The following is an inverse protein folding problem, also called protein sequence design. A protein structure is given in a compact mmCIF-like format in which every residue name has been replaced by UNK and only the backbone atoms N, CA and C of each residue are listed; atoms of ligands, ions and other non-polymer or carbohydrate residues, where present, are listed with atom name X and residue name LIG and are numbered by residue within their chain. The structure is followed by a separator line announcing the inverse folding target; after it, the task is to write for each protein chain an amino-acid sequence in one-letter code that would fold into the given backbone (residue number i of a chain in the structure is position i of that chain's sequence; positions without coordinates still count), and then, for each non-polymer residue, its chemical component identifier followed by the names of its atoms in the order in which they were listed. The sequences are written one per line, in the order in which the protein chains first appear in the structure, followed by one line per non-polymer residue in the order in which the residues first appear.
data_IF_462179237407
#
_entry.id   IF_462179237407
#
_cell.length_a   1.000
_cell.length_b   1.000
_cell.length_c   1.000
_cell.angle_alpha   90.00
_cell.angle_beta   90.00
_cell.angle_gamma   90.00
#
_symmetry.space_group_name_H-M   'P 1'
#
loop_
_entity.id
_entity.type
_entity.pdbx_description
1 polymer ?
#
# COMPACT_ATOMS: atom_id res chain seq x y z
N UNK A 1 -51.12 -23.34 -21.14
CA UNK A 1 -50.30 -22.49 -20.07
C UNK A 1 -48.71 -23.88 -19.48
N UNK A 2 -47.58 -22.80 -20.16
CA UNK A 2 -46.76 -23.82 -19.27
C UNK A 2 -45.92 -23.34 -18.38
N UNK A 3 -46.31 -24.19 -17.38
CA UNK A 3 -45.85 -24.19 -15.73
C UNK A 3 -44.42 -24.22 -16.00
N UNK A 4 -43.66 -23.00 -15.84
CA UNK A 4 -42.11 -23.16 -15.43
C UNK A 4 -42.10 -23.58 -14.56
N UNK A 5 -41.35 -25.20 -14.51
CA UNK A 5 -41.49 -25.75 -13.30
C UNK A 5 -40.14 -25.06 -12.33
N UNK A 6 -40.87 -24.84 -11.17
CA UNK A 6 -39.94 -24.10 -9.93
C UNK A 6 -39.14 -25.04 -9.83
N UNK A 7 -37.67 -24.52 -10.18
CA UNK A 7 -36.16 -25.62 -9.92
C UNK A 7 -36.29 -26.19 -8.54
N UNK A 8 -36.11 -27.38 -8.10
CA UNK A 8 -35.34 -28.00 -6.81
C UNK A 8 -34.05 -28.15 -6.81
N UNK A 9 -33.41 -27.09 -5.53
CA UNK A 9 -32.29 -27.64 -5.37
C UNK A 9 -32.04 -28.12 -4.10
N UNK A 10 -30.66 -29.34 -4.23
CA UNK A 10 -30.17 -29.08 -2.47
C UNK A 10 -29.40 -28.37 -1.71
N UNK A 11 -29.05 -28.20 -0.42
CA UNK A 11 -28.87 -27.02 -0.05
C UNK A 11 -27.59 -26.67 -0.61
N UNK A 12 -26.61 -27.41 -0.42
CA UNK A 12 -25.27 -27.33 -0.86
C UNK A 12 -25.39 -26.50 -2.42
N UNK A 13 -25.66 -26.85 -3.43
CA UNK A 13 -25.97 -26.85 -4.94
C UNK A 13 -26.61 -25.36 -4.83
N UNK A 14 -27.61 -25.28 -3.68
CA UNK A 14 -28.46 -23.64 -4.15
C UNK A 14 -26.96 -22.78 -3.54
N UNK A 15 -26.47 -22.63 -2.66
CA UNK A 15 -25.80 -21.98 -1.59
C UNK A 15 -24.64 -21.77 -3.02
N UNK A 16 -23.86 -22.71 -3.60
CA UNK A 16 -23.26 -22.50 -4.88
C UNK A 16 -23.78 -21.86 -5.98
N UNK A 17 -25.19 -21.90 -6.59
CA UNK A 17 -25.51 -21.37 -7.56
C UNK A 17 -25.30 -19.85 -7.43
N UNK A 18 -26.52 -19.65 -5.81
CA UNK A 18 -26.26 -17.75 -5.49
C UNK A 18 -24.83 -17.26 -5.89
N UNK A 19 -23.64 -18.56 -4.79
CA UNK A 19 -21.99 -18.06 -4.94
C UNK A 19 -21.62 -17.43 -6.75
N UNK A 20 -22.36 -18.84 -7.67
CA UNK A 20 -22.16 -18.41 -8.94
C UNK A 20 -22.32 -17.10 -10.03
N UNK A 21 -24.27 -16.81 -8.82
CA UNK A 21 -24.63 -15.43 -9.71
C UNK A 21 -23.93 -14.23 -8.95
N UNK A 22 -23.30 -14.38 -7.78
CA UNK A 22 -22.32 -13.14 -7.14
C UNK A 22 -21.38 -13.23 -8.32
N UNK A 23 -20.40 -14.22 -8.47
CA UNK A 23 -19.36 -14.18 -8.72
C UNK A 23 -19.35 -13.46 -10.46
N UNK A 24 -20.85 -14.35 -11.41
CA UNK A 24 -20.50 -13.71 -12.28
C UNK A 24 -20.84 -12.35 -12.54
N UNK A 25 -22.01 -11.12 -11.34
CA UNK A 25 -22.63 -10.32 -11.31
C UNK A 25 -21.73 -9.02 -11.09
N UNK A 26 -21.08 -9.78 -9.90
CA UNK A 26 -19.97 -8.54 -9.29
C UNK A 26 -18.51 -9.53 -8.54
N UNK A 27 -17.68 -9.29 -10.00
CA UNK A 27 -16.30 -9.72 -9.94
C UNK A 27 -15.13 -9.14 -8.66
N UNK A 28 -15.80 -7.91 -8.93
CA UNK A 28 -15.37 -7.25 -7.31
C UNK A 28 -16.48 -5.60 -7.18
N UNK A 29 -16.41 -5.95 -5.37
CA UNK A 29 -17.29 -4.41 -5.69
C UNK A 29 -16.00 -3.54 -4.58
N UNK A 30 -16.49 -1.94 -4.77
CA UNK A 30 -15.89 -1.30 -3.49
C UNK A 30 -16.62 -1.11 -2.88
N UNK A 31 -16.91 -1.14 -1.41
CA UNK A 31 -17.25 -0.70 -0.17
C UNK A 31 -16.76 -0.06 0.46
N UNK A 32 -17.39 1.19 1.05
CA UNK A 32 -16.73 2.03 2.02
C UNK A 32 -17.92 1.99 3.05
N UNK A 33 -17.35 2.12 4.50
CA UNK A 33 -18.07 2.11 5.73
C UNK A 33 -17.35 2.42 6.89
N UNK A 34 -17.17 3.07 8.25
CA UNK A 34 -16.64 2.11 9.32
C UNK A 34 -16.39 1.22 9.69
N UNK A 35 -15.37 0.56 10.11
CA UNK A 35 -15.10 -0.46 10.68
C UNK A 35 -15.37 -0.81 12.03
N UNK A 36 -16.19 -2.17 12.42
CA UNK A 36 -16.48 -2.33 13.65
C UNK A 36 -16.04 -4.01 14.27
N UNK A 37 -15.92 -4.38 15.52
CA UNK A 37 -15.51 -5.78 15.45
C UNK A 37 -14.54 -6.17 15.02
N UNK A 38 -13.49 -5.25 15.04
CA UNK A 38 -12.10 -5.97 14.19
C UNK A 38 -11.21 -6.93 15.15
N UNK A 39 -11.04 -8.05 14.38
CA UNK A 39 -10.55 -9.21 15.12
C UNK A 39 -9.26 -9.46 14.49
N UNK A 40 -8.36 -10.34 14.80
CA UNK A 40 -7.38 -10.82 14.32
C UNK A 40 -7.26 -12.41 14.89
N UNK A 41 -8.11 -13.72 14.51
CA UNK A 41 -8.27 -14.80 14.98
C UNK A 41 -6.74 -15.58 14.29
N UNK A 42 -6.17 -16.49 15.56
CA UNK A 42 -5.47 -17.21 14.76
C UNK A 42 -3.93 -16.71 14.91
N UNK A 43 -3.41 -15.11 14.91
CA UNK A 43 -2.70 -14.83 13.99
C UNK A 43 -2.36 -15.18 12.69
N UNK A 44 -3.80 -15.44 12.20
CA UNK A 44 -3.86 -15.52 10.82
C UNK A 44 -5.11 -15.34 10.27
N UNK A 45 -5.97 -14.65 10.31
CA UNK A 45 -7.35 -14.33 9.75
C UNK A 45 -7.96 -13.55 10.02
N UNK A 46 -8.01 -12.51 9.73
CA UNK A 46 -8.83 -11.02 9.97
C UNK A 46 -10.27 -10.99 9.20
N UNK A 47 -11.09 -10.90 10.48
CA UNK A 47 -12.11 -10.52 10.61
C UNK A 47 -12.37 -8.92 10.90
N UNK A 48 -13.75 -8.17 10.27
CA UNK A 48 -13.97 -7.20 10.82
C UNK A 48 -15.43 -6.35 9.58
N UNK A 49 -16.39 -5.93 10.68
CA UNK A 49 -17.50 -5.65 9.63
C UNK A 49 -17.66 -4.30 9.24
N UNK A 50 -17.74 -3.60 7.99
CA UNK A 50 -18.30 -2.52 7.63
C UNK A 50 -19.84 -2.45 8.04
N UNK A 51 -20.16 -1.15 8.57
CA UNK A 51 -21.26 -0.28 8.83
C UNK A 51 -21.07 0.75 8.32
N UNK A 52 -22.28 1.01 8.03
CA UNK A 52 -22.96 2.67 7.89
C UNK A 52 -24.39 2.48 8.77
N UNK A 53 -25.10 3.72 8.74
CA UNK A 53 -26.18 3.93 9.42
C UNK A 53 -27.44 2.47 9.72
N UNK A 54 -27.64 2.14 8.31
CA UNK A 54 -28.97 1.21 7.80
C UNK A 54 -28.23 -0.09 8.23
N UNK A 55 -27.08 -0.12 7.67
CA UNK A 55 -26.83 -1.62 7.03
C UNK A 55 -25.05 -2.39 7.82
N UNK A 56 -24.65 -3.69 8.07
CA UNK A 56 -23.38 -3.85 7.80
C UNK A 56 -23.19 -5.58 7.08
N UNK A 57 -22.14 -5.17 7.14
CA UNK A 57 -21.36 -6.51 6.17
C UNK A 57 -20.33 -6.68 6.41
N UNK A 58 -19.83 -7.95 6.95
CA UNK A 58 -18.89 -9.25 7.44
C UNK A 58 -17.75 -9.28 6.64
N UNK A 59 -16.78 -8.59 6.49
CA UNK A 59 -15.32 -8.52 5.71
C UNK A 59 -14.31 -9.71 6.56
N UNK A 60 -13.68 -10.46 5.03
CA UNK A 60 -12.70 -11.25 5.51
C UNK A 60 -11.57 -11.42 4.94
N UNK A 61 -10.26 -11.35 5.10
CA UNK A 61 -9.31 -11.54 4.79
C UNK A 61 -8.41 -12.68 5.62
N UNK A 62 -6.51 -12.80 4.60
CA UNK A 62 -5.67 -13.30 5.72
C UNK A 62 -5.03 -12.57 6.30
N UNK A 63 -4.29 -12.69 7.29
CA UNK A 63 -3.44 -11.65 7.67
C UNK A 63 -2.51 -10.97 7.05
N UNK A 64 -1.78 -12.06 6.02
CA UNK A 64 -0.66 -11.66 5.13
C UNK A 64 -1.14 -10.05 4.27
N UNK A 65 -2.31 -10.06 3.59
CA UNK A 65 -2.87 -9.20 3.09
C UNK A 65 -2.76 -7.57 3.97
N UNK A 66 -3.02 -8.05 5.48
CA UNK A 66 -2.89 -6.87 6.58
C UNK A 66 -1.16 -6.08 6.26
N UNK A 67 -1.22 -5.29 5.81
CA UNK A 67 0.05 -4.14 5.17
C UNK A 67 -0.52 -2.96 6.52
N UNK A 68 -1.95 -2.04 6.25
CA UNK A 68 -1.68 -1.09 7.09
C UNK A 68 -2.49 -1.52 8.30
N UNK A 69 -2.40 -0.77 9.57
CA UNK A 69 -3.62 -0.91 10.89
C UNK A 69 -5.12 -1.09 10.38
N UNK A 70 -5.87 -1.48 11.06
CA UNK A 70 -7.15 -1.33 11.04
C UNK A 70 -7.37 -1.34 12.03
N UNK A 71 -8.58 -0.42 12.43
CA UNK A 71 -8.75 -0.50 14.02
C UNK A 71 -10.44 -0.01 14.35
N UNK A 72 -11.02 -0.25 14.88
CA UNK A 72 -12.48 0.25 14.97
C UNK A 72 -12.86 1.82 15.20
N UNK A 73 -13.79 2.06 14.30
CA UNK A 73 -13.99 3.29 13.74
C UNK A 73 -13.40 4.19 13.10
N UNK A 74 -12.32 3.31 12.61
CA UNK A 74 -11.72 3.98 11.01
C UNK A 74 -13.00 3.85 10.04
N UNK A 75 -12.34 4.61 9.10
CA UNK A 75 -13.29 4.43 7.51
C UNK A 75 -12.61 3.73 6.79
N UNK A 76 -12.87 2.59 6.21
CA UNK A 76 -11.99 1.82 5.17
C UNK A 76 -12.90 1.94 3.58
N UNK A 77 -11.93 1.81 2.50
CA UNK A 77 -12.43 1.74 1.25
C UNK A 77 -12.11 0.14 0.94
N UNK A 78 -13.02 -0.50 0.84
CA UNK A 78 -12.50 -2.29 0.85
C UNK A 78 -12.68 -2.72 -0.84
N UNK A 79 -11.82 -3.07 -1.54
CA UNK A 79 -12.50 -4.13 -2.94
C UNK A 79 -12.49 -5.19 -2.17
N UNK A 80 -13.49 -6.04 -2.68
CA UNK A 80 -14.12 -7.62 -1.93
C UNK A 80 -14.88 -8.27 -3.61
N UNK A 81 -14.85 -9.36 -2.79
CA UNK A 81 -15.52 -10.37 -3.72
C UNK A 81 -16.51 -10.95 -2.69
N UNK A 82 -17.93 -11.02 -3.02
CA UNK A 82 -19.42 -10.99 -2.38
C UNK A 82 -19.75 -12.55 -2.00
N UNK A 83 -19.38 -13.25 -0.98
CA UNK A 83 -20.16 -14.59 -1.35
C UNK A 83 -20.68 -15.13 0.29
N UNK A 84 -21.92 -15.85 -0.16
CA UNK A 84 -22.61 -16.67 1.28
C UNK A 84 -21.84 -17.76 1.21
N UNK A 85 -21.20 -17.76 2.47
CA UNK A 85 -20.88 -18.54 3.25
C UNK A 85 -21.15 -20.44 3.11
N UNK A 86 -20.98 -21.31 3.64
CA UNK A 86 -21.04 -22.43 3.92
C UNK A 86 -22.21 -22.69 4.86
N UNK A 87 -22.73 -21.67 5.64
CA UNK A 87 -23.63 -21.24 6.80
C UNK A 87 -24.76 -20.51 6.45
N UNK A 88 -24.46 -20.15 5.12
CA UNK A 88 -25.79 -19.12 4.75
C UNK A 88 -25.71 -17.88 4.77
N UNK A 89 -24.50 -17.17 5.99
CA UNK A 89 -23.91 -16.34 6.08
C UNK A 89 -23.70 -15.06 5.04
N UNK A 90 -24.11 -14.20 4.53
CA UNK A 90 -23.48 -13.88 3.58
C UNK A 90 -22.41 -12.46 3.78
N UNK A 91 -21.09 -12.31 3.29
CA UNK A 91 -19.89 -11.85 3.63
C UNK A 91 -19.10 -11.39 3.06
N UNK A 92 -17.61 -10.66 2.64
CA UNK A 92 -17.34 -10.38 1.41
C UNK A 92 -15.90 -10.80 2.00
N UNK A 93 -15.27 -11.40 0.74
CA UNK A 93 -13.61 -11.60 0.40
C UNK A 93 -12.88 -10.63 0.08
N UNK A 94 -11.87 -9.76 1.46
CA UNK A 94 -11.47 -8.46 1.04
C UNK A 94 -9.86 -9.14 -0.20
N UNK A 95 -9.99 -8.57 -0.58
CA UNK A 95 -8.82 -8.17 -1.81
C UNK A 95 -8.01 -7.68 -1.64
N UNK A 96 -8.38 -6.31 -1.34
CA UNK A 96 -7.56 -5.22 -0.96
C UNK A 96 -8.27 -3.95 -0.49
N UNK A 97 -7.98 -3.36 0.75
CA UNK A 97 -8.32 -2.16 1.00
C UNK A 97 -7.27 -0.84 1.57
N UNK A 98 -8.08 0.47 2.13
CA UNK A 98 -7.27 1.49 2.13
C UNK A 98 -7.99 2.73 3.30
N UNK A 99 -7.78 3.15 4.19
CA UNK A 99 -7.99 3.98 4.34
C UNK A 99 -8.77 4.99 4.25
N UNK A 100 -9.88 5.81 4.60
CA UNK A 100 -10.83 6.59 3.74
C UNK A 100 -10.78 7.69 4.67
N UNK A 101 -10.86 8.79 4.44
CA UNK A 101 -10.27 10.05 5.49
C UNK A 101 -9.31 10.41 6.07
N UNK A 102 -8.98 11.85 6.19
CA UNK A 102 -7.96 12.00 6.99
C UNK A 102 -7.81 11.39 8.22
N UNK A 103 -8.56 11.50 9.39
CA UNK A 103 -9.05 10.42 10.51
C UNK A 103 -8.32 9.44 10.23
N UNK A 104 -9.16 8.27 9.44
CA UNK A 104 -8.55 7.03 9.27
C UNK A 104 -7.02 7.02 8.82
N UNK A 105 -6.67 7.55 8.15
CA UNK A 105 -5.08 7.87 7.18
C UNK A 105 -4.11 8.00 8.32
N UNK A 106 -4.67 9.62 9.24
CA UNK A 106 -3.73 9.41 10.32
C UNK A 106 -3.53 8.57 11.48
N UNK A 107 -4.47 8.16 11.52
CA UNK A 107 -4.86 7.11 12.86
C UNK A 107 -4.12 5.41 12.32
N UNK A 108 -4.22 5.12 11.24
CA UNK A 108 -3.57 3.78 10.84
C UNK A 108 -1.92 4.52 10.35
N UNK A 109 -1.49 5.56 9.68
CA UNK A 109 -0.24 6.11 10.25
C UNK A 109 0.49 5.87 11.34
N UNK A 110 -0.65 6.50 12.54
CA UNK A 110 0.18 6.81 14.01
C UNK A 110 0.39 5.12 14.87
N UNK A 111 -0.50 4.46 14.44
CA UNK A 111 -0.86 2.90 14.91
C UNK A 111 0.72 2.46 13.86
N UNK A 112 1.05 2.31 13.22
CA UNK A 112 1.89 1.52 12.09
C UNK A 112 3.52 2.37 12.40
N UNK A 113 3.68 4.09 12.63
CA UNK A 113 4.44 4.20 12.88
C UNK A 113 5.11 3.68 14.96
N UNK A 114 4.23 3.97 15.35
CA UNK A 114 4.55 3.27 16.89
C UNK A 114 4.82 1.92 16.60
N UNK A 115 4.39 0.56 15.97
CA UNK A 115 4.65 -0.77 15.78
C UNK A 115 6.57 -0.88 14.82
N UNK A 116 6.40 0.06 14.26
CA UNK A 116 7.85 -0.06 13.43
C UNK A 116 9.07 0.90 14.27
N UNK A 117 8.26 1.62 14.92
CA UNK A 117 9.19 2.43 15.95
C UNK A 117 10.03 1.84 16.48
N UNK A 118 8.87 1.03 17.64
CA UNK A 118 9.69 -0.37 18.68
C UNK A 118 10.29 -1.47 18.34
N UNK A 119 10.02 -1.28 16.47
CA UNK A 119 11.02 -2.60 16.06
C UNK A 119 12.16 -1.79 15.74
N UNK A 120 12.46 -0.57 16.26
CA UNK A 120 13.48 0.09 15.56
C UNK A 120 14.12 0.26 14.61
N UNK A 121 12.81 0.26 13.51
CA UNK A 121 12.89 0.60 11.91
C UNK A 121 13.25 2.09 11.90
N UNK A 122 13.37 3.16 12.35
CA UNK A 122 13.84 4.39 12.49
C UNK A 122 14.42 4.74 13.46
N UNK A 123 15.96 4.00 14.05
CA UNK A 123 16.62 4.40 14.43
C UNK A 123 17.79 4.93 13.77
N UNK A 124 17.91 6.54 14.64
CA UNK A 124 19.43 6.92 14.03
C UNK A 124 20.37 6.17 13.61
N UNK A 125 20.73 5.16 14.17
CA UNK A 125 21.82 4.28 14.01
C UNK A 125 21.61 3.30 13.15
N UNK A 126 20.77 3.14 12.27
CA UNK A 126 20.78 2.40 10.78
C UNK A 126 20.86 2.92 9.87
N UNK A 127 20.45 4.83 9.72
CA UNK A 127 20.73 5.89 8.92
C UNK A 127 22.43 5.77 7.92
N UNK A 128 22.67 5.51 7.04
CA UNK A 128 23.67 5.98 5.98
C UNK A 128 23.56 6.98 5.54
N UNK A 129 25.06 8.17 5.65
CA UNK A 129 25.34 9.01 4.84
C UNK A 129 25.35 8.56 3.41
N UNK A 130 24.44 9.65 2.04
CA UNK A 130 24.52 9.70 0.94
C UNK A 130 26.07 9.93 0.36
N UNK A 131 26.54 8.79 -0.63
CA UNK A 131 28.03 9.92 -1.23
C UNK A 131 27.69 11.13 -1.65
N UNK A 132 29.04 12.44 -1.31
CA UNK A 132 28.66 13.31 -1.84
C UNK A 132 28.81 13.39 -3.44
N UNK A 133 28.97 12.87 -4.12
CA UNK A 133 29.10 12.92 -5.60
C UNK A 133 28.96 11.07 -6.19
N UNK A 134 28.09 10.62 -6.21
CA UNK A 134 27.84 9.52 -6.94
C UNK A 134 27.91 9.60 -8.47
N UNK A 135 28.35 8.06 -8.72
CA UNK A 135 28.49 8.00 -10.28
C UNK A 135 27.73 7.54 -10.76
N UNK A 136 26.69 6.65 -9.65
CA UNK A 136 25.23 5.87 -10.15
C UNK A 136 24.45 5.82 -9.34
N UNK A 137 22.82 6.41 -9.67
CA UNK A 137 21.95 5.77 -8.89
C UNK A 137 20.90 5.95 -9.74
N UNK A 138 19.81 4.65 -8.55
CA UNK A 138 18.69 4.12 -9.44
C UNK A 138 17.89 5.24 -9.00
N UNK A 139 16.67 5.38 -9.45
CA UNK A 139 15.75 6.32 -9.10
C UNK A 139 14.23 5.59 -9.27
N UNK A 140 13.55 5.16 -8.40
CA UNK A 140 12.73 4.83 -8.27
C UNK A 140 10.54 5.66 -8.50
N UNK A 141 10.74 5.68 -9.49
CA UNK A 141 9.31 7.06 -9.76
C UNK A 141 8.56 6.67 -10.57
N UNK A 142 7.47 7.50 -11.40
CA UNK A 142 6.65 7.35 -12.57
C UNK A 142 7.16 8.05 -13.28
N UNK A 143 7.50 8.24 -14.54
CA UNK A 143 8.14 8.65 -15.85
C UNK A 143 7.38 9.94 -16.16
N UNK A 144 6.20 9.61 -16.10
CA UNK A 144 5.39 10.59 -15.98
C UNK A 144 4.73 12.03 -14.67
N UNK A 145 5.46 11.62 -13.95
CA UNK A 145 5.12 12.49 -12.86
C UNK A 145 5.98 13.46 -12.79
N UNK A 146 5.36 14.91 -12.79
CA UNK A 146 6.27 16.52 -12.35
C UNK A 146 7.11 16.21 -11.71
N UNK A 147 6.78 15.58 -10.52
CA UNK A 147 8.09 15.63 -9.40
C UNK A 147 9.31 14.29 -10.04
N UNK A 148 9.35 13.53 -11.13
CA UNK A 148 10.33 12.75 -11.49
C UNK A 148 11.07 14.03 -12.52
N UNK A 149 10.07 14.83 -13.57
CA UNK A 149 11.00 15.69 -14.28
C UNK A 149 11.63 17.09 -13.27
N UNK A 150 11.17 17.19 -12.35
CA UNK A 150 12.24 17.92 -11.37
C UNK A 150 13.38 17.29 -10.90
N UNK A 151 13.00 16.29 -10.59
CA UNK A 151 14.87 15.59 -9.80
C UNK A 151 15.12 15.43 -10.97
N UNK A 152 15.40 15.23 -11.62
CA UNK A 152 16.02 14.56 -12.92
C UNK A 152 16.54 15.88 -13.93
N UNK A 153 15.94 16.94 -13.55
CA UNK A 153 16.50 18.65 -14.23
C UNK A 153 17.16 18.58 -12.87
N UNK A 154 17.16 18.89 -11.99
CA UNK A 154 17.91 19.46 -11.22
C UNK A 154 19.39 18.53 -10.90
N UNK A 155 19.25 16.86 -10.63
CA UNK A 155 20.56 16.44 -10.50
C UNK A 155 21.46 16.83 -11.84
N UNK A 156 20.77 16.44 -12.97
CA UNK A 156 21.69 16.59 -14.26
C UNK A 156 22.61 18.02 -14.36
N UNK A 157 21.48 19.10 -13.47
CA UNK A 157 22.28 20.52 -13.52
C UNK A 157 23.34 20.79 -12.34
N UNK A 158 23.37 19.74 -11.37
CA UNK A 158 24.32 19.59 -10.34
C UNK A 158 25.62 18.67 -10.55
N UNK A 159 25.04 17.55 -10.76
CA UNK A 159 26.11 16.52 -11.04
C UNK A 159 26.41 15.77 -12.45
N UNK A 160 27.18 16.77 -13.19
CA UNK A 160 27.70 15.96 -14.40
C UNK A 160 28.37 15.08 -14.71
N UNK A 161 27.86 14.04 -15.69
CA UNK A 161 28.62 12.48 -15.46
C UNK A 161 28.27 11.91 -14.90
N UNK A 162 27.07 11.29 -13.97
CA UNK A 162 26.20 11.07 -13.04
C UNK A 162 25.66 9.93 -14.15
N UNK A 163 25.47 8.79 -13.65
CA UNK A 163 24.26 7.52 -14.73
C UNK A 163 23.32 7.44 -13.80
N UNK A 164 22.38 7.70 -14.57
CA UNK A 164 21.42 7.55 -13.90
C UNK A 164 20.38 6.09 -14.23
N UNK A 165 19.81 5.36 -13.64
CA UNK A 165 18.77 4.11 -14.05
C UNK A 165 17.09 4.37 -13.35
N UNK A 166 16.61 4.36 -14.41
CA UNK A 166 15.05 4.80 -14.16
C UNK A 166 14.44 3.43 -13.58
N UNK A 167 13.82 3.05 -12.87
CA UNK A 167 13.30 1.85 -12.41
C UNK A 167 11.71 3.24 -12.77
N UNK A 168 10.36 3.01 -13.75
CA UNK A 168 9.33 3.29 -13.75
C UNK A 168 8.42 2.38 -13.41
N UNK A 169 7.70 3.04 -12.00
CA UNK A 169 6.70 2.60 -11.30
C UNK A 169 5.38 3.40 -11.06
N UNK A 170 4.63 2.59 -10.77
CA UNK A 170 3.16 3.25 -10.17
C UNK A 170 3.49 4.36 -8.76
N UNK A 171 3.59 5.24 -8.67
CA UNK A 171 3.63 6.02 -7.11
C UNK A 171 2.18 6.26 -6.45
N UNK A 172 1.24 5.75 -6.81
CA UNK A 172 -0.12 5.98 -6.36
C UNK A 172 -0.83 4.34 -6.62
N UNK A 173 -1.92 4.31 -6.14
CA UNK A 173 -2.62 3.31 -5.96
C UNK A 173 -2.27 2.51 -5.54
N UNK A 174 -3.39 1.03 -5.61
CA UNK A 174 -3.03 -0.33 -4.57
C UNK A 174 -1.75 -0.69 -5.22
N UNK A 175 -1.41 -0.90 -6.74
CA UNK A 175 -0.28 -1.77 -6.82
C UNK A 175 0.87 -0.56 -7.09
N UNK A 176 1.07 0.13 -6.32
CA UNK A 176 2.39 0.83 -6.20
C UNK A 176 3.52 0.80 -5.42
N UNK A 177 3.09 0.35 -4.31
CA UNK A 177 3.61 -0.31 -2.89
C UNK A 177 4.57 -1.78 -3.57
N UNK A 178 3.75 -2.27 -3.95
CA UNK A 178 4.28 -4.30 -4.87
C UNK A 178 5.25 -3.44 -6.18
N UNK A 179 5.49 -2.26 -6.83
CA UNK A 179 6.22 -1.81 -7.31
C UNK A 179 7.13 -1.47 -6.98
N UNK A 180 7.22 -0.29 -5.91
CA UNK A 180 8.12 0.47 -5.25
C UNK A 180 9.18 -0.79 -5.00
N UNK A 181 8.65 -2.00 -3.70
CA UNK A 181 9.26 -3.25 -3.75
C UNK A 181 10.07 -3.87 -4.38
N UNK A 182 9.49 -4.12 -5.65
CA UNK A 182 10.01 -4.97 -6.82
C UNK A 182 11.38 -4.46 -6.90
N UNK A 183 11.07 -2.77 -7.59
CA UNK A 183 11.90 -2.20 -8.46
C UNK A 183 13.81 -1.88 -7.10
N UNK A 184 13.03 -1.71 -5.69
CA UNK A 184 14.05 -1.95 -4.48
C UNK A 184 15.23 -3.27 -4.82
N UNK A 185 14.43 -4.11 -5.17
CA UNK A 185 14.53 -5.71 -5.10
C UNK A 185 15.54 -5.32 -6.08
N UNK A 186 15.24 -5.52 -7.49
CA UNK A 186 15.79 -5.37 -8.34
C UNK A 186 17.22 -4.50 -8.44
N UNK A 187 17.14 -3.29 -7.87
CA UNK A 187 18.65 -2.45 -7.52
C UNK A 187 19.89 -3.22 -6.26
N UNK A 188 18.98 -3.90 -5.51
CA UNK A 188 19.51 -4.83 -4.43
C UNK A 188 19.67 -5.90 -4.84
N UNK A 189 19.54 -6.51 -6.27
CA UNK A 189 20.19 -7.38 -7.08
C UNK A 189 21.30 -7.73 -8.19
N UNK A 190 21.37 -6.47 -8.27
CA UNK A 190 22.47 -5.96 -9.65
C UNK A 190 24.05 -6.60 -9.03
N UNK A 191 24.49 -7.11 -9.85
CA UNK A 191 25.78 -7.44 -9.21
C UNK A 191 26.74 -5.79 -9.18
N UNK A 192 26.91 -4.98 -9.73
CA UNK A 192 27.22 -3.91 -9.23
C UNK A 192 25.61 -2.19 -8.90
N UNK A 193 25.04 -2.68 -7.85
CA UNK A 193 24.31 -1.46 -7.53
C UNK A 193 24.93 -0.07 -7.74
N UNK A 194 24.03 0.49 -8.00
CA UNK A 194 23.56 2.34 -7.79
C UNK A 194 24.03 2.25 -6.37
N UNK A 195 24.82 3.54 -6.18
CA UNK A 195 25.85 3.75 -4.65
C UNK A 195 24.34 4.66 -3.81
N UNK A 196 22.71 4.99 -4.86
CA UNK A 196 21.93 5.76 -4.05
C UNK A 196 20.48 4.85 -4.49
N UNK A 197 19.75 4.71 -3.82
CA UNK A 197 18.24 4.70 -4.98
C UNK A 197 17.50 5.59 -4.17
N UNK A 198 16.99 6.13 -4.93
CA UNK A 198 16.55 7.38 -4.79
C UNK A 198 14.87 7.25 -4.83
N UNK A 199 13.38 7.09 -4.28
CA UNK A 199 12.36 6.97 -4.44
C UNK A 199 11.77 8.46 -4.31
N UNK A 200 11.24 8.57 -5.80
CA UNK A 200 10.83 10.35 -6.09
C UNK A 200 9.15 9.77 -6.00
N UNK A 201 8.54 10.91 -5.58
CA UNK A 201 7.02 11.37 -5.76
C UNK A 201 6.81 12.55 -5.48
N UNK A 202 6.26 13.66 -6.13
CA UNK A 202 5.91 15.11 -6.40
C UNK A 202 4.67 15.13 -5.54
N UNK A 203 4.17 16.26 -5.22
CA UNK A 203 2.83 16.25 -4.35
C UNK A 203 1.88 15.62 -4.82
N UNK A 204 0.85 15.61 -3.76
CA UNK A 204 -0.72 14.98 -3.85
C UNK A 204 -1.86 15.09 -2.82
N UNK A 205 -2.76 14.42 -3.11
CA UNK A 205 -3.41 13.72 -1.59
C UNK A 205 -3.20 13.08 -0.82
N UNK A 206 -3.32 13.26 0.63
CA UNK A 206 -2.83 12.45 1.70
C UNK A 206 -3.11 10.68 1.56
N UNK A 207 -4.71 10.84 0.14
CA UNK A 207 -4.70 9.31 -0.09
C UNK A 207 -3.52 8.69 -1.42
N UNK A 208 -3.20 9.78 -1.68
CA UNK A 208 -2.48 9.61 -3.11
C UNK A 208 -1.25 9.17 -2.21
N UNK A 209 -0.29 9.91 -1.39
CA UNK A 209 0.70 9.39 -0.45
C UNK A 209 0.43 8.56 0.02
N UNK A 210 -0.39 8.00 0.88
CA UNK A 210 -0.73 6.55 1.72
C UNK A 210 -0.07 5.56 1.58
N UNK A 211 0.57 5.25 -0.37
CA UNK A 211 1.40 4.40 -0.48
C UNK A 211 2.55 3.90 0.33
N UNK A 212 2.90 5.30 0.51
CA UNK A 212 4.26 5.07 1.45
C UNK A 212 4.24 5.23 2.71
N UNK A 213 2.95 4.64 3.32
CA UNK A 213 2.82 4.27 4.50
C UNK A 213 2.24 2.68 4.34
N UNK A 214 3.11 2.10 3.44
CA UNK A 214 2.44 0.74 3.68
C UNK A 214 4.03 -0.16 4.15
N UNK A 215 3.60 -1.16 5.07
CA UNK A 215 4.45 -1.85 5.87
C UNK A 215 5.38 -2.28 5.21
N UNK A 216 5.20 -3.58 4.42
CA UNK A 216 5.93 -4.01 3.56
C UNK A 216 7.05 -3.33 2.94
N UNK A 217 6.67 -1.73 1.98
CA UNK A 217 7.36 -1.00 1.44
C UNK A 217 8.25 -0.44 2.46
N UNK A 218 7.65 -0.11 3.94
CA UNK A 218 8.86 0.33 4.92
C UNK A 218 10.46 -0.21 5.01
N UNK A 219 9.44 -2.04 5.32
CA UNK A 219 10.55 -2.63 6.04
C UNK A 219 11.49 -3.20 4.69
N UNK A 220 11.22 -3.13 3.42
CA UNK A 220 11.94 -3.25 2.01
C UNK A 220 12.99 -1.63 1.87
N UNK A 221 12.67 -0.97 2.03
CA UNK A 221 13.37 0.32 2.41
C UNK A 221 14.55 0.00 3.63
N UNK A 222 14.21 -0.20 4.60
CA UNK A 222 14.79 -0.38 6.11
C UNK A 222 16.01 -1.59 5.60
N UNK A 223 15.34 -2.61 4.61
CA UNK A 223 16.35 -3.75 4.41
C UNK A 223 17.53 -3.04 3.30
N UNK A 224 17.10 -2.26 2.77
CA UNK A 224 17.63 -2.04 1.61
C UNK A 224 19.19 -1.99 1.52
N UNK A 225 20.38 -3.01 0.74
CA UNK A 225 21.85 -2.82 1.10
C UNK A 225 22.10 -1.88 0.07
N UNK A 226 21.45 -0.82 -1.07
CA UNK A 226 21.97 0.14 -1.35
C UNK A 226 21.20 1.60 -0.25
N UNK A 227 21.99 2.30 0.21
CA UNK A 227 21.28 3.77 0.54
C UNK A 227 20.15 4.16 0.01
N UNK A 228 18.97 4.46 0.29
CA UNK A 228 18.06 4.89 0.48
C UNK A 228 17.48 6.50 0.74
N UNK A 229 17.30 7.00 -0.64
CA UNK A 229 16.97 8.02 -0.23
C UNK A 229 15.33 8.60 -0.37
N UNK A 230 14.10 9.11 0.53
CA UNK A 230 13.13 9.35 -0.49
C UNK A 230 12.75 11.10 -0.11
N UNK A 231 12.24 11.14 -1.03
CA UNK A 231 11.40 12.38 -1.57
C UNK A 231 10.18 12.47 -2.53
N UNK A 232 9.31 12.72 -1.11
CA UNK A 232 8.09 12.31 -1.80
C UNK A 232 6.92 13.31 -0.86
N UNK A 233 6.35 13.80 -1.73
CA UNK A 233 5.05 15.21 -1.18
C UNK A 233 6.07 16.82 -0.56
N UNK A 234 5.84 17.53 0.05
CA UNK A 234 6.36 18.31 0.43
C UNK A 234 6.50 18.68 1.90
N UNK A 235 7.45 19.22 2.77
CA UNK A 235 8.00 18.88 4.25
C UNK A 235 7.02 19.08 5.10
N UNK A 236 5.26 19.14 5.26
CA UNK A 236 4.22 18.73 5.54
C UNK A 236 3.88 17.13 5.82
N UNK A 237 4.60 16.26 4.74
CA UNK A 237 3.96 15.75 4.01
C UNK A 237 4.79 14.32 4.59
N UNK A 238 4.93 14.24 6.16
CA UNK A 238 5.91 13.16 6.34
C UNK A 238 5.41 11.65 6.20
N UNK A 239 6.09 10.44 5.22
CA UNK A 239 5.33 9.37 5.30
C UNK A 239 6.26 8.51 6.44
N UNK A 240 5.99 6.87 6.21
CA UNK A 240 6.87 6.15 6.56
C UNK A 240 7.55 5.88 6.15
N UNK A 241 7.60 5.33 4.95
CA UNK A 241 8.86 5.68 3.96
C UNK A 241 10.01 6.70 4.16
N UNK A 242 9.68 8.19 4.01
CA UNK A 242 10.62 8.62 4.54
C UNK A 242 11.28 8.67 5.89
N UNK A 243 11.03 8.14 7.17
CA UNK A 243 11.01 7.84 8.30
C UNK A 243 12.17 6.58 8.21
N UNK A 244 11.77 5.65 7.10
CA UNK A 244 12.79 4.31 7.24
C UNK A 244 13.99 4.61 6.23
N UNK A 245 13.97 5.77 5.35
CA UNK A 245 14.90 6.25 4.54
C UNK A 245 16.25 6.29 4.82
N UNK A 246 17.47 6.24 4.76
CA UNK A 246 18.39 6.69 5.33
C UNK A 246 18.77 8.20 5.26
N UNK A 247 17.96 8.85 4.07
CA UNK A 247 18.40 10.18 4.30
C UNK A 247 16.60 10.49 3.70
N UNK A 248 16.04 11.73 4.25
CA UNK A 248 14.69 12.27 3.66
C UNK A 248 14.81 13.46 2.80
N UNK A 249 14.73 13.48 1.97
CA UNK A 249 14.46 14.85 1.51
C UNK A 249 12.74 15.49 1.38
N UNK A 250 13.15 17.04 1.89
CA UNK A 250 11.37 17.64 1.92
C UNK A 250 11.01 17.49 0.90
N UNK A 251 11.49 17.59 0.04
CA UNK A 251 10.73 17.54 -1.72
C UNK A 251 11.49 16.90 -2.70
N UNK A 252 11.30 16.43 -3.74
CA UNK A 252 12.01 16.15 -4.87
C UNK A 252 12.81 16.96 -5.66
N UNK A 253 12.80 18.02 -5.18
CA UNK A 253 13.74 18.93 -5.47
C UNK A 253 14.69 19.70 -4.79
N UNK A 254 15.18 18.90 -3.09
CA UNK A 254 16.00 18.89 -1.94
C UNK A 254 16.87 17.32 -2.42
N UNK A 255 15.68 16.39 -2.94
CA UNK A 255 16.53 15.37 -2.78
C UNK A 255 17.93 15.08 -4.10
#
# INVERSE_FOLDING_TARGET
MDENPIPRFGVSGFVELINQVLEFSCSAVEIEGEVASFKVNQGKWVFFDLKDEESSVGCFMSVYQLRTPIADGMKLIVRAQPKVTKWGKFSVTVQDYRPSGEGSLLKSFELLRAKLDKEGLFTEDRKRSLPRIPARIGVISSTQAAGYADFIKIINERLRGLQIEVAHVQVQGSAAADQIIAAIKYFNERAVPPEVIAIIRGGGSADDLSVFNDELLVRAIAASRVPTLVGVGHEVDTTLADLAADVRAATPSNA
#
